data_IF_496018803783
#
_entry.id   IF_496018803783
#
_cell.length_a   1.000
_cell.length_b   1.000
_cell.length_c   1.000
_cell.angle_alpha   90.00
_cell.angle_beta   90.00
_cell.angle_gamma   90.00
#
_symmetry.space_group_name_H-M   'P 1'
#
loop_
_entity.id
_entity.type
_entity.pdbx_description
1 polymer ?
#
# COMPACT_ATOMS: atom_id res chain seq x y z
N UNK A 1 -36.17 -6.03 2.98
CA UNK A 1 -36.07 -4.92 4.03
C UNK A 1 -35.97 -3.58 3.11
N UNK A 2 -36.02 -2.34 3.53
CA UNK A 2 -35.77 -1.27 3.22
C UNK A 2 -34.57 -0.85 4.21
N UNK A 3 -33.96 -0.04 3.61
CA UNK A 3 -32.53 0.26 3.82
C UNK A 3 -32.91 1.58 5.24
N UNK A 4 -33.70 2.56 4.78
CA UNK A 4 -34.40 3.53 5.70
C UNK A 4 -35.38 3.02 6.53
N UNK A 5 -34.84 3.38 7.66
CA UNK A 5 -35.20 2.55 8.97
C UNK A 5 -36.41 3.20 9.45
N UNK A 6 -37.17 4.58 9.21
CA UNK A 6 -37.97 5.49 9.32
C UNK A 6 -39.21 4.86 8.74
N UNK A 7 -39.97 4.96 9.22
CA UNK A 7 -41.00 4.13 9.38
C UNK A 7 -42.37 5.20 8.48
N UNK A 8 -43.36 5.40 7.53
CA UNK A 8 -44.18 6.58 7.12
C UNK A 8 -45.01 7.11 8.46
N UNK A 9 -44.99 6.90 10.15
CA UNK A 9 -45.30 6.95 11.12
C UNK A 9 -44.26 8.21 11.43
N UNK A 10 -42.98 7.58 11.28
CA UNK A 10 -42.03 8.42 11.86
C UNK A 10 -41.72 9.84 11.10
N UNK A 11 -42.06 9.38 9.69
CA UNK A 11 -42.16 10.62 8.84
C UNK A 11 -43.09 11.37 9.09
N UNK A 12 -44.12 11.37 9.19
CA UNK A 12 -45.65 11.95 9.76
C UNK A 12 -45.23 13.46 10.82
N UNK A 13 -44.83 12.28 11.71
CA UNK A 13 -44.15 12.63 12.99
C UNK A 13 -43.06 13.46 12.99
N UNK A 14 -42.53 13.58 12.07
CA UNK A 14 -41.43 14.25 11.74
C UNK A 14 -41.36 15.57 11.40
N UNK A 15 -42.34 15.80 10.09
CA UNK A 15 -42.89 16.79 9.22
C UNK A 15 -43.56 17.63 10.03
N UNK A 16 -44.53 16.59 11.29
CA UNK A 16 -45.19 17.85 11.80
C UNK A 16 -44.70 18.80 12.43
N UNK A 17 -43.54 18.11 13.47
CA UNK A 17 -42.75 18.94 14.33
C UNK A 17 -41.74 19.56 13.32
N UNK A 18 -41.44 19.73 12.07
CA UNK A 18 -40.95 20.45 11.86
C UNK A 18 -41.61 21.57 10.73
N UNK A 19 -43.14 21.62 10.75
CA UNK A 19 -43.93 22.29 10.48
C UNK A 19 -43.92 22.49 8.49
N UNK A 20 -43.29 21.06 8.38
CA UNK A 20 -43.80 21.01 6.61
C UNK A 20 -45.19 20.06 6.32
N UNK A 21 -45.76 20.19 5.22
CA UNK A 21 -46.85 19.66 5.19
C UNK A 21 -46.93 17.99 4.39
N UNK A 22 -45.58 17.98 3.64
CA UNK A 22 -45.44 16.90 2.58
C UNK A 22 -43.57 16.69 2.86
N UNK A 23 -42.42 15.62 2.22
CA UNK A 23 -41.53 15.53 2.23
C UNK A 23 -41.46 17.26 0.93
N UNK A 24 -41.48 17.22 -0.06
CA UNK A 24 -41.32 18.31 -1.20
C UNK A 24 -41.65 19.72 -0.25
N UNK A 25 -42.78 19.80 0.36
CA UNK A 25 -42.65 20.93 1.18
C UNK A 25 -41.51 21.16 2.10
N UNK A 26 -41.09 19.93 2.71
CA UNK A 26 -39.75 19.98 3.97
C UNK A 26 -38.73 20.21 2.70
N UNK A 27 -38.26 20.42 1.36
CA UNK A 27 -37.27 20.33 0.51
C UNK A 27 -37.11 21.94 -0.46
N UNK A 28 -38.12 22.68 -0.01
CA UNK A 28 -38.68 23.87 -0.57
C UNK A 28 -37.41 25.05 -0.93
N UNK A 29 -36.34 24.64 0.77
CA UNK A 29 -35.53 25.74 0.53
C UNK A 29 -34.32 25.55 -0.48
N UNK A 30 -34.25 24.45 -1.16
CA UNK A 30 -33.47 23.97 -2.62
C UNK A 30 -34.31 24.77 -3.83
N UNK A 31 -33.68 26.37 -3.96
CA UNK A 31 -33.75 26.37 -5.53
C UNK A 31 -34.90 25.68 -6.28
N UNK A 32 -36.19 25.83 -6.99
CA UNK A 32 -36.36 24.61 -7.72
C UNK A 32 -35.11 24.75 -9.60
N UNK A 33 -34.69 25.25 -9.35
CA UNK A 33 -33.74 25.40 -10.49
C UNK A 33 -32.36 24.56 -10.34
N UNK A 34 -32.35 23.79 -8.99
CA UNK A 34 -31.12 23.40 -8.72
C UNK A 34 -31.85 22.02 -8.78
N UNK A 35 -32.87 21.60 -8.45
CA UNK A 35 -34.16 20.50 -8.35
C UNK A 35 -33.73 19.30 -9.63
N UNK A 36 -32.96 18.07 -9.09
CA UNK A 36 -33.62 17.07 -9.99
C UNK A 36 -34.57 16.78 -10.16
N UNK A 37 -35.01 16.83 -11.55
CA UNK A 37 -36.57 16.84 -11.87
C UNK A 37 -36.71 15.22 -11.64
N UNK A 38 -36.25 13.98 -12.37
CA UNK A 38 -36.35 12.82 -13.05
C UNK A 38 -34.80 12.06 -13.09
N UNK A 39 -34.63 10.92 -12.09
CA UNK A 39 -33.88 9.95 -12.23
C UNK A 39 -33.52 9.08 -13.89
N UNK A 40 -32.45 9.06 -14.15
CA UNK A 40 -33.03 7.55 -15.45
C UNK A 40 -31.78 6.70 -14.79
N UNK A 41 -32.51 5.68 -14.05
CA UNK A 41 -31.85 4.99 -13.40
C UNK A 41 -33.10 3.62 -13.35
N UNK A 42 -32.32 2.25 -13.61
CA UNK A 42 -33.08 1.24 -13.63
C UNK A 42 -34.09 0.68 -12.41
N UNK A 43 -34.83 0.11 -12.81
CA UNK A 43 -35.73 -0.44 -11.50
C UNK A 43 -34.65 -0.90 -10.27
N UNK A 44 -34.96 -0.40 -8.90
CA UNK A 44 -34.18 -1.36 -7.66
C UNK A 44 -34.44 -2.87 -8.01
N UNK A 45 -33.44 -3.29 -7.28
CA UNK A 45 -33.32 -4.87 -7.46
C UNK A 45 -33.26 -5.38 -6.21
N UNK A 46 -34.04 -6.73 -5.43
CA UNK A 46 -33.97 -6.42 -4.35
C UNK A 46 -32.46 -7.60 -3.81
N UNK A 47 -32.50 -7.44 -2.17
CA UNK A 47 -31.30 -7.69 -2.20
C UNK A 47 -30.27 -9.29 -2.81
N UNK A 48 -31.43 -9.90 -2.52
CA UNK A 48 -31.31 -11.42 -3.13
C UNK A 48 -31.26 -10.93 -4.59
N UNK A 49 -31.58 -10.32 -5.16
CA UNK A 49 -31.63 -10.02 -6.99
C UNK A 49 -30.19 -9.47 -6.98
N UNK A 50 -29.87 -8.78 -6.13
CA UNK A 50 -28.91 -7.58 -6.61
C UNK A 50 -26.96 -8.71 -6.66
N UNK A 51 -27.56 -9.51 -5.31
CA UNK A 51 -26.43 -10.22 -4.98
C UNK A 51 -25.95 -11.50 -6.04
N UNK A 52 -26.94 -11.82 -6.47
CA UNK A 52 -26.98 -13.08 -7.81
C UNK A 52 -26.60 -12.61 -9.33
N UNK A 53 -27.17 -10.51 -9.04
CA UNK A 53 -26.42 -10.44 -10.82
C UNK A 53 -24.82 -9.93 -10.62
N UNK A 54 -24.71 -9.01 -9.11
CA UNK A 54 -23.18 -9.05 -8.61
C UNK A 54 -22.34 -10.31 -8.38
N UNK A 55 -22.68 -11.76 -8.45
CA UNK A 55 -21.63 -12.85 -8.68
C UNK A 55 -21.76 -13.50 -10.19
N UNK A 56 -22.43 -13.22 -10.86
CA UNK A 56 -23.00 -13.14 -12.20
C UNK A 56 -21.65 -12.56 -12.83
N UNK A 57 -21.66 -11.48 -12.52
CA UNK A 57 -20.26 -10.23 -12.87
C UNK A 57 -19.34 -10.49 -12.91
N UNK A 58 -19.00 -10.97 -11.06
CA UNK A 58 -17.68 -10.98 -10.81
C UNK A 58 -17.59 -13.16 -11.49
N UNK A 59 -17.75 -13.64 -11.82
CA UNK A 59 -17.60 -15.15 -12.58
C UNK A 59 -17.12 -14.64 -13.75
N UNK A 60 -17.38 -13.87 -14.59
CA UNK A 60 -16.43 -13.09 -16.38
C UNK A 60 -15.51 -12.64 -15.25
N UNK A 61 -14.41 -12.86 -14.66
CA UNK A 61 -13.06 -12.75 -14.08
C UNK A 61 -12.13 -13.96 -13.64
N UNK A 62 -11.06 -13.81 -14.39
CA UNK A 62 -10.31 -14.80 -14.47
C UNK A 62 -9.34 -15.11 -12.68
N UNK A 63 -9.97 -16.05 -11.83
CA UNK A 63 -9.34 -15.39 -10.63
C UNK A 63 -8.35 -16.68 -10.22
N UNK A 64 -8.52 -17.78 -11.14
CA UNK A 64 -7.93 -19.26 -10.88
C UNK A 64 -6.61 -19.33 -11.35
N UNK A 65 -5.83 -18.36 -11.73
CA UNK A 65 -4.71 -18.47 -12.15
C UNK A 65 -3.43 -18.16 -11.39
N UNK A 66 -2.50 -19.17 -11.54
CA UNK A 66 -0.99 -19.18 -10.90
C UNK A 66 -0.55 -17.70 -11.43
N UNK A 67 -0.42 -17.20 -10.22
CA UNK A 67 0.52 -15.65 -10.31
C UNK A 67 1.35 -16.15 -10.10
N UNK A 68 2.17 -14.72 -10.79
CA UNK A 68 3.75 -14.96 -10.98
C UNK A 68 3.94 -13.16 -10.91
N UNK A 69 2.93 -12.67 -10.90
CA UNK A 69 3.28 -11.04 -10.85
C UNK A 69 3.46 -10.70 -9.87
N UNK A 70 4.73 -9.91 -9.90
CA UNK A 70 5.08 -9.01 -9.19
C UNK A 70 4.68 -7.56 -9.51
N UNK A 71 5.98 -6.51 -9.27
CA UNK A 71 6.33 -5.15 -9.47
C UNK A 71 5.34 -4.71 -7.95
N UNK A 72 5.65 -4.78 -7.18
CA UNK A 72 5.06 -4.59 -5.88
C UNK A 72 3.37 -4.64 -4.97
N UNK A 73 2.98 -5.67 -5.98
CA UNK A 73 1.81 -5.77 -5.18
C UNK A 73 2.07 -7.88 -5.64
N UNK A 74 1.38 -8.46 -4.24
CA UNK A 74 2.00 -10.06 -4.23
C UNK A 74 0.28 -10.64 -4.19
N UNK A 75 0.67 -11.69 -4.27
CA UNK A 75 -0.45 -13.43 -3.99
C UNK A 75 0.15 -13.39 -2.81
N UNK A 76 -0.43 -13.08 -1.57
CA UNK A 76 0.08 -13.16 -0.54
C UNK A 76 -0.77 -14.24 0.45
N UNK A 77 -0.73 -15.18 0.91
CA UNK A 77 -1.84 -16.01 1.90
C UNK A 77 -2.42 -15.52 2.88
N UNK A 78 -3.53 -15.04 3.53
CA UNK A 78 -3.96 -14.37 4.07
C UNK A 78 -4.85 -15.14 5.06
N UNK A 79 -4.57 -15.42 6.30
CA UNK A 79 -5.12 -16.04 7.12
C UNK A 79 -6.58 -15.73 7.65
N UNK A 80 -7.60 -16.86 7.44
CA UNK A 80 -9.15 -16.69 7.82
C UNK A 80 -9.19 -15.47 9.39
N UNK A 81 -8.53 -15.63 10.00
CA UNK A 81 -8.67 -14.90 11.24
C UNK A 81 -8.45 -13.34 10.95
N UNK A 82 -7.84 -12.81 9.93
CA UNK A 82 -7.64 -11.87 9.25
C UNK A 82 -8.98 -10.74 9.13
N UNK A 83 -9.65 -11.92 8.06
CA UNK A 83 -11.12 -11.31 7.64
C UNK A 83 -11.85 -11.65 9.19
N UNK A 84 -12.39 -12.77 9.69
CA UNK A 84 -12.89 -13.06 10.05
C UNK A 84 -12.72 -10.95 11.48
N UNK A 85 -11.64 -11.18 12.13
CA UNK A 85 -11.39 -10.15 13.20
C UNK A 85 -11.61 -8.88 12.76
N UNK A 86 -11.26 -8.51 11.65
CA UNK A 86 -11.27 -7.36 11.06
C UNK A 86 -13.14 -6.76 10.53
N UNK A 87 -13.78 -7.96 10.15
CA UNK A 87 -14.84 -7.64 9.82
C UNK A 87 -15.79 -7.25 11.32
N UNK A 88 -15.78 -7.16 12.01
CA UNK A 88 -16.15 -6.97 13.52
C UNK A 88 -16.83 -5.63 13.46
N UNK A 89 -17.84 -5.70 13.87
CA UNK A 89 -18.48 -4.07 13.11
C UNK A 89 -18.07 -2.93 14.22
N UNK A 90 -17.26 -2.80 15.20
CA UNK A 90 -16.28 -2.09 16.35
C UNK A 90 -15.47 -1.41 15.31
N UNK A 91 -15.09 -2.19 14.61
CA UNK A 91 -13.74 -1.73 13.99
C UNK A 91 -14.37 -1.31 12.39
N UNK A 92 -15.03 -2.25 11.88
CA UNK A 92 -15.89 -2.04 10.15
C UNK A 92 -16.59 -0.52 10.33
N UNK A 93 -17.66 -0.32 11.07
CA UNK A 93 -18.44 0.47 11.10
C UNK A 93 -17.88 1.66 11.37
N UNK A 94 -16.88 1.94 12.34
CA UNK A 94 -16.23 2.86 12.86
C UNK A 94 -15.49 4.09 12.30
N UNK A 95 -15.62 5.31 12.70
CA UNK A 95 -15.00 6.45 11.95
C UNK A 95 -13.52 6.85 12.69
N UNK A 96 -13.32 7.95 11.92
CA UNK A 96 -11.80 8.65 12.71
C UNK A 96 -12.40 8.61 14.36
N UNK A 97 -11.40 8.46 15.16
CA UNK A 97 -11.32 8.14 16.41
C UNK A 97 -11.45 9.62 17.40
N UNK A 98 -12.21 10.47 17.18
CA UNK A 98 -12.29 11.76 17.83
C UNK A 98 -12.50 11.82 18.72
N UNK A 99 -13.53 11.05 19.25
CA UNK A 99 -13.67 10.98 20.66
C UNK A 99 -13.39 9.68 21.24
N UNK A 100 -11.88 10.11 22.00
CA UNK A 100 -11.17 8.83 22.46
C UNK A 100 -11.50 8.35 23.24
N UNK A 101 -12.48 8.79 24.54
CA UNK A 101 -13.46 7.93 25.52
C UNK A 101 -14.05 6.73 25.01
N UNK A 102 -14.45 7.03 23.73
CA UNK A 102 -15.48 5.86 22.87
C UNK A 102 -14.66 5.05 22.15
N UNK A 103 -13.74 5.34 22.08
CA UNK A 103 -12.84 5.01 20.46
C UNK A 103 -11.53 4.33 21.09
N UNK A 104 -11.07 3.86 22.92
CA UNK A 104 -9.95 3.22 23.08
C UNK A 104 -9.30 2.06 22.06
N UNK A 105 -10.32 1.27 21.99
CA UNK A 105 -9.83 0.17 21.13
C UNK A 105 -9.44 0.15 19.99
N UNK A 106 -9.83 1.29 19.17
CA UNK A 106 -9.50 1.84 17.78
C UNK A 106 -8.52 2.71 17.76
N UNK A 107 -7.80 3.41 18.85
CA UNK A 107 -7.04 4.21 19.01
C UNK A 107 -5.54 3.00 19.80
N UNK A 108 -6.28 1.94 20.23
CA UNK A 108 -5.03 1.15 20.64
C UNK A 108 -4.73 0.05 19.43
N UNK A 109 -5.59 -0.34 18.76
CA UNK A 109 -5.41 -0.77 17.52
C UNK A 109 -3.98 -0.16 16.38
N UNK A 110 -4.41 1.68 16.83
CA UNK A 110 -3.57 2.32 16.34
C UNK A 110 -2.56 2.23 16.26
N UNK A 111 -2.34 2.74 17.62
CA UNK A 111 -0.90 2.85 18.36
C UNK A 111 -0.14 1.36 18.45
N UNK A 112 -1.00 0.07 18.52
CA UNK A 112 -0.06 -0.98 17.77
C UNK A 112 0.65 -1.32 16.85
N UNK A 113 -0.02 -0.97 15.84
CA UNK A 113 0.35 -0.64 14.38
C UNK A 113 1.45 0.27 14.52
N UNK A 114 0.97 1.14 14.61
CA UNK A 114 2.72 2.07 14.71
C UNK A 114 3.60 1.36 14.93
N UNK A 115 3.54 0.69 16.32
CA UNK A 115 4.97 0.04 17.11
C UNK A 115 4.90 -0.84 16.46
N UNK A 116 4.29 -1.87 15.70
CA UNK A 116 4.29 -3.05 15.23
C UNK A 116 5.74 -2.46 13.89
N UNK A 117 4.75 -1.77 12.91
CA UNK A 117 5.84 -0.86 11.86
C UNK A 117 7.32 -0.18 12.19
N UNK A 118 7.40 0.01 13.34
CA UNK A 118 8.34 0.71 14.24
C UNK A 118 9.39 -0.56 14.41
N UNK A 119 8.87 -1.59 15.05
CA UNK A 119 10.04 -2.34 15.02
C UNK A 119 10.37 -3.20 13.95
N UNK A 120 9.36 -3.26 12.59
CA UNK A 120 9.53 -3.84 11.52
C UNK A 120 10.65 -3.23 10.52
N UNK A 121 11.08 -1.91 10.88
CA UNK A 121 11.64 -0.70 9.59
C UNK A 121 12.66 -0.68 10.89
N UNK A 122 13.04 -0.76 11.74
CA UNK A 122 13.94 -0.19 13.19
C UNK A 122 13.53 1.47 13.12
N UNK A 123 13.02 2.03 13.40
CA UNK A 123 12.17 2.94 13.52
C UNK A 123 11.94 3.79 14.26
N UNK A 124 11.55 4.89 14.33
CA UNK A 124 11.34 5.49 16.24
C UNK A 124 9.55 5.83 16.01
N UNK A 125 9.35 6.33 14.93
CA UNK A 125 8.11 6.60 14.88
C UNK A 125 7.59 6.55 13.58
N UNK A 126 5.89 5.89 13.31
CA UNK A 126 5.36 5.66 12.40
C UNK A 126 3.82 6.48 12.70
N UNK A 127 3.60 6.46 11.15
CA UNK A 127 2.20 7.08 11.41
C UNK A 127 1.10 6.19 10.60
N UNK A 128 -0.15 6.14 11.13
CA UNK A 128 -1.27 5.76 11.01
C UNK A 128 -1.61 5.75 9.57
N UNK A 129 -1.14 5.13 8.84
CA UNK A 129 -1.15 4.98 7.27
C UNK A 129 -1.42 6.05 6.31
N UNK A 130 -1.05 5.62 5.08
CA UNK A 130 -1.55 6.79 3.96
C UNK A 130 -2.10 5.59 2.98
N UNK A 131 -2.22 6.36 1.79
CA UNK A 131 -3.28 5.67 1.02
C UNK A 131 -2.74 3.83 0.10
N UNK A 132 -1.50 4.40 -0.26
CA UNK A 132 -0.93 3.14 -0.72
C UNK A 132 0.74 3.64 -1.15
N UNK A 133 1.91 2.76 -1.36
CA UNK A 133 3.22 3.30 -1.56
C UNK A 133 3.45 4.26 -1.85
N UNK A 134 2.94 4.44 -3.29
CA UNK A 134 3.51 5.47 -3.98
C UNK A 134 3.14 6.62 -3.57
N UNK A 135 2.03 7.22 -2.95
CA UNK A 135 1.62 8.05 -2.09
C UNK A 135 2.73 8.30 -1.08
N UNK A 136 2.81 7.34 -0.45
CA UNK A 136 3.84 7.30 0.68
C UNK A 136 4.97 8.14 0.69
N UNK A 137 5.38 7.18 -0.71
CA UNK A 137 6.82 8.15 -1.38
C UNK A 137 7.05 9.25 -1.58
N UNK A 138 5.78 10.37 -1.73
CA UNK A 138 5.36 11.59 -2.03
C UNK A 138 5.03 12.43 -0.77
N UNK A 139 4.68 11.69 -0.32
CA UNK A 139 4.37 12.71 1.38
C UNK A 139 5.89 12.51 2.22
N UNK A 140 7.26 10.75 1.88
CA UNK A 140 8.28 11.27 2.45
C UNK A 140 9.03 12.41 1.86
N UNK A 141 8.94 12.42 0.14
CA UNK A 141 9.67 13.44 -0.53
C UNK A 141 9.02 14.62 0.18
N UNK A 142 8.25 14.84 0.51
CA UNK A 142 7.49 15.74 0.68
C UNK A 142 7.83 16.63 2.02
N UNK A 143 7.61 15.66 3.04
CA UNK A 143 8.78 15.50 4.41
C UNK A 143 9.93 15.57 4.23
N UNK A 144 10.77 15.19 3.93
CA UNK A 144 12.22 15.29 3.81
C UNK A 144 12.66 16.74 3.37
N UNK A 145 11.83 17.49 2.45
CA UNK A 145 11.83 18.60 1.71
C UNK A 145 11.76 19.73 3.21
N UNK A 146 10.63 19.82 3.75
CA UNK A 146 9.64 20.45 4.77
C UNK A 146 10.86 20.49 6.29
N UNK A 147 12.06 19.32 6.04
CA UNK A 147 13.08 18.56 6.98
C UNK A 147 13.97 19.69 7.10
N UNK A 148 14.88 19.41 5.50
CA UNK A 148 16.25 19.98 5.49
C UNK A 148 15.27 21.52 4.70
N UNK A 149 14.30 22.38 4.30
CA UNK A 149 14.12 23.28 3.56
C UNK A 149 14.83 23.37 2.07
N UNK A 150 15.23 22.08 1.86
CA UNK A 150 15.69 22.11 0.37
C UNK A 150 14.69 21.57 -0.31
N UNK A 151 14.77 21.78 -1.93
CA UNK A 151 13.25 20.88 -3.04
C UNK A 151 14.03 20.07 -4.11
N UNK A 152 15.20 20.18 -4.00
CA UNK A 152 15.57 18.78 -4.99
C UNK A 152 15.46 17.35 -4.25
N UNK A 153 15.35 16.58 -4.88
CA UNK A 153 14.81 15.21 -4.42
C UNK A 153 15.29 14.49 -5.64
N UNK A 154 16.48 13.37 -4.92
CA UNK A 154 17.11 12.67 -6.03
C UNK A 154 16.19 11.01 -6.07
N UNK A 155 16.28 10.51 -7.69
CA UNK A 155 15.26 9.73 -7.65
C UNK A 155 16.29 8.26 -7.75
N UNK A 156 16.64 7.66 -7.30
CA UNK A 156 17.49 6.33 -7.47
C UNK A 156 16.91 5.32 -8.44
N UNK A 157 17.53 4.67 -9.21
CA UNK A 157 17.20 4.19 -10.64
C UNK A 157 16.60 2.23 -9.68
N UNK A 158 16.79 2.01 -8.65
CA UNK A 158 16.00 1.33 -8.01
C UNK A 158 14.22 1.45 -8.22
N UNK A 159 13.97 2.67 -7.54
CA UNK A 159 12.50 3.00 -7.57
C UNK A 159 11.82 2.57 -8.17
N UNK A 160 10.53 1.85 -8.11
CA UNK A 160 9.47 1.41 -8.79
C UNK A 160 8.88 2.39 -9.78
N UNK A 161 9.16 2.29 -11.26
CA UNK A 161 8.43 3.33 -11.80
C UNK A 161 7.24 4.01 -12.10
N UNK A 162 6.14 3.31 -11.66
CA UNK A 162 5.15 3.52 -11.37
C UNK A 162 5.17 4.89 -10.22
N UNK A 163 5.77 4.30 -9.50
CA UNK A 163 6.04 5.68 -7.87
C UNK A 163 6.53 6.52 -8.05
N UNK A 164 7.68 6.35 -9.07
CA UNK A 164 8.26 7.85 -9.68
C UNK A 164 7.40 8.76 -10.40
N UNK A 165 6.21 7.85 -11.39
CA UNK A 165 5.01 8.28 -12.39
C UNK A 165 4.21 9.28 -11.43
N UNK A 166 3.23 9.01 -10.32
CA UNK A 166 2.94 9.15 -9.11
C UNK A 166 3.64 10.13 -8.82
N UNK A 167 4.66 10.47 -8.03
CA UNK A 167 5.47 11.26 -7.24
C UNK A 167 5.49 12.64 -8.42
N UNK A 168 6.11 12.30 -9.96
CA UNK A 168 6.03 13.26 -10.47
C UNK A 168 3.84 13.99 -10.54
N UNK A 169 3.41 13.43 -10.31
CA UNK A 169 1.82 14.03 -10.83
C UNK A 169 1.51 14.51 -9.43
N UNK A 170 1.60 14.11 -8.36
CA UNK A 170 1.20 14.80 -7.13
C UNK A 170 2.59 15.89 -6.47
N UNK A 171 3.47 16.29 -7.43
CA UNK A 171 4.30 17.07 -7.06
C UNK A 171 4.04 17.86 -8.11
N UNK A 172 3.22 18.13 -9.19
CA UNK A 172 2.83 19.09 -10.39
C UNK A 172 2.58 20.32 -9.57
N UNK A 173 3.28 21.36 -10.67
CA UNK A 173 2.78 22.18 -9.58
C UNK A 173 3.15 22.95 -8.27
N UNK A 174 4.29 21.84 -7.75
CA UNK A 174 5.08 21.96 -6.19
C UNK A 174 6.46 22.48 -6.93
N UNK A 175 7.10 23.48 -6.17
CA UNK A 175 8.63 23.77 -6.54
C UNK A 175 9.73 22.71 -6.09
N UNK A 176 8.97 21.71 -5.32
CA UNK A 176 9.82 20.35 -5.63
C UNK A 176 10.45 20.35 -6.99
N UNK A 177 11.71 19.60 -6.89
CA UNK A 177 12.56 19.31 -8.13
C UNK A 177 12.58 17.90 -7.89
N UNK A 178 12.43 17.15 -8.82
CA UNK A 178 13.07 15.79 -8.94
C UNK A 178 14.20 15.64 -9.83
N UNK A 179 15.20 14.89 -9.71
CA UNK A 179 16.15 14.86 -10.54
C UNK A 179 16.62 12.99 -10.52
N UNK A 180 16.47 12.58 -11.55
CA UNK A 180 17.56 11.16 -11.29
C UNK A 180 18.67 10.82 -10.97
N UNK A 181 19.12 10.70 -10.02
CA UNK A 181 20.36 10.14 -9.74
C UNK A 181 20.72 9.08 -8.35
N UNK A 182 21.92 8.77 -7.76
CA UNK A 182 21.69 8.36 -6.50
C UNK A 182 22.94 9.12 -5.88
N UNK A 183 23.90 9.76 -5.84
CA UNK A 183 24.97 10.47 -5.16
C UNK A 183 24.13 12.02 -4.81
N UNK A 184 24.07 12.46 -3.32
CA UNK A 184 23.41 13.99 -2.96
C UNK A 184 24.81 14.99 -3.16
N UNK A 185 23.77 16.24 -3.49
CA UNK A 185 25.30 17.01 -3.38
C UNK A 185 24.54 17.94 -1.99
N UNK A 186 25.43 19.41 -1.99
CA UNK A 186 24.42 19.93 -0.95
C UNK A 186 23.67 20.71 -0.89
N UNK A 187 22.46 20.80 -2.38
CA UNK A 187 21.49 21.20 -2.46
C UNK A 187 20.09 20.39 -2.39
N UNK A 188 20.96 18.83 -2.37
CA UNK A 188 19.65 17.94 -2.19
C UNK A 188 19.18 17.56 -0.83
N UNK A 189 17.97 17.37 -0.67
CA UNK A 189 16.92 17.55 0.30
C UNK A 189 16.91 15.95 0.51
N UNK A 190 16.76 14.71 -0.05
CA UNK A 190 16.70 13.65 -0.05
C UNK A 190 17.15 12.46 -1.56
N UNK A 191 17.36 11.57 -0.84
CA UNK A 191 17.48 10.73 -2.18
C UNK A 191 16.35 9.36 -1.80
N UNK A 192 15.59 9.30 -2.67
CA UNK A 192 14.34 8.06 -2.37
C UNK A 192 14.81 6.91 -3.17
N UNK A 193 15.62 5.95 -2.27
CA UNK A 193 16.09 4.50 -2.56
C UNK A 193 14.97 3.38 -2.34
N UNK A 194 14.94 2.21 -3.13
CA UNK A 194 14.20 1.03 -2.50
C UNK A 194 14.59 0.29 -2.92
N UNK A 195 14.70 -1.02 -1.49
CA UNK A 195 15.67 -2.44 -1.26
C UNK A 195 14.07 -3.06 -0.76
N UNK A 196 14.07 -4.25 -1.50
CA UNK A 196 15.01 -4.55 -2.69
C UNK A 196 14.32 -3.91 -3.89
N UNK A 197 15.44 -3.54 -4.54
CA UNK A 197 15.07 -2.60 -5.96
C UNK A 197 13.93 -3.56 -7.01
N UNK A 198 13.43 -2.30 -7.44
CA UNK A 198 12.14 -2.92 -8.30
C UNK A 198 12.27 -3.85 -9.63
N UNK A 199 13.68 -4.30 -9.77
CA UNK A 199 13.94 -5.52 -10.60
C UNK A 199 14.18 -6.87 -9.95
N UNK A 200 14.07 -6.40 -8.44
CA UNK A 200 14.30 -7.48 -7.23
C UNK A 200 15.90 -7.75 -6.55
N UNK A 201 17.01 -6.53 -6.77
CA UNK A 201 18.24 -6.60 -6.73
C UNK A 201 18.45 -6.12 -5.30
N UNK A 202 18.85 -6.73 -4.13
CA UNK A 202 19.43 -6.37 -2.93
C UNK A 202 20.50 -5.34 -2.58
N UNK A 203 20.17 -4.42 -2.03
CA UNK A 203 22.07 -3.68 -1.96
C UNK A 203 21.94 -3.32 -0.34
N UNK A 204 23.15 -3.49 0.24
CA UNK A 204 23.04 -2.46 1.55
C UNK A 204 23.37 -1.49 1.08
N UNK A 205 22.77 -0.15 1.58
CA UNK A 205 22.85 1.01 1.48
C UNK A 205 23.30 1.82 2.93
N UNK A 206 23.50 0.79 3.55
CA UNK A 206 24.75 1.97 5.08
C UNK A 206 25.65 2.60 4.16
N UNK A 207 26.31 2.64 3.66
CA UNK A 207 27.68 3.42 2.97
C UNK A 207 27.16 5.00 2.39
N UNK A 208 26.01 4.26 1.90
CA UNK A 208 25.01 5.17 0.79
C UNK A 208 24.19 6.32 2.02
N UNK A 209 23.87 5.89 3.07
CA UNK A 209 23.03 6.80 4.06
C UNK A 209 24.15 7.35 4.55
N UNK A 210 25.25 7.51 4.92
CA UNK A 210 26.76 8.05 5.56
C UNK A 210 26.87 8.84 4.45
N UNK A 211 27.04 8.90 3.18
CA UNK A 211 27.09 9.77 1.90
C UNK A 211 26.12 10.58 2.08
N UNK A 212 24.96 10.69 2.13
CA UNK A 212 23.60 11.44 1.91
C UNK A 212 23.82 12.56 3.01
N UNK A 213 24.22 11.93 4.20
CA UNK A 213 24.18 12.63 5.40
C UNK A 213 25.37 13.83 5.69
N UNK A 214 26.82 13.00 5.14
CA UNK A 214 27.18 13.95 4.70
C UNK A 214 27.17 15.42 3.76
N UNK A 215 26.50 15.29 3.36
CA UNK A 215 25.95 16.02 2.67
C UNK A 215 24.69 17.11 2.91
N UNK A 216 24.35 16.38 4.17
CA UNK A 216 22.48 16.83 4.86
C UNK A 216 21.67 16.57 4.02
N UNK A 217 21.61 15.90 3.23
CA UNK A 217 20.57 15.07 2.48
C UNK A 217 20.56 13.86 3.62
N UNK A 218 18.67 13.29 3.27
CA UNK A 218 18.23 12.40 4.23
C UNK A 218 18.21 11.14 3.40
N UNK A 219 18.04 10.08 3.79
CA UNK A 219 17.81 8.95 3.07
C UNK A 219 16.35 8.69 3.15
N UNK A 220 15.69 8.53 2.14
CA UNK A 220 13.76 7.29 1.96
C UNK A 220 14.35 6.52 1.35
N UNK A 221 13.75 5.58 2.23
CA UNK A 221 13.95 3.75 1.95
C UNK A 221 12.45 3.26 1.33
N UNK A 222 12.14 2.87 0.46
CA UNK A 222 11.19 2.50 0.05
C UNK A 222 11.01 0.83 0.21
N UNK A 223 10.39 -0.29 1.15
CA UNK A 223 10.90 -1.02 1.16
C UNK A 223 9.57 -2.09 0.79
N UNK A 224 9.95 -3.54 0.53
CA UNK A 224 8.87 -4.62 0.70
C UNK A 224 8.88 -5.57 2.02
N UNK A 225 7.49 -4.86 2.71
CA UNK A 225 7.17 -5.64 4.03
C UNK A 225 7.62 -7.08 4.65
N UNK A 226 7.59 -7.46 3.58
CA UNK A 226 7.63 -9.03 4.06
C UNK A 226 8.98 -9.49 3.69
N UNK A 227 10.16 -9.13 3.22
CA UNK A 227 11.60 -9.19 2.83
C UNK A 227 12.37 -8.64 4.27
N UNK A 228 11.99 -7.74 4.90
CA UNK A 228 12.37 -7.41 6.39
C UNK A 228 12.21 -8.00 7.19
N UNK A 229 11.59 -9.46 6.91
CA UNK A 229 11.84 -10.91 7.63
C UNK A 229 13.43 -11.41 7.34
N UNK A 230 13.65 -11.13 6.50
CA UNK A 230 15.26 -11.67 6.50
C UNK A 230 16.37 -10.61 5.98
N UNK A 231 15.89 -9.82 5.23
CA UNK A 231 16.76 -8.37 4.49
C UNK A 231 17.24 -7.58 6.24
N UNK A 232 18.49 -7.12 5.63
CA UNK A 232 18.97 -5.52 7.08
C UNK A 232 17.70 -4.51 6.72
N UNK A 233 17.19 -4.24 8.23
CA UNK A 233 16.67 -3.18 7.74
C UNK A 233 17.01 -2.10 7.65
N UNK A 234 15.56 -0.95 6.82
CA UNK A 234 16.41 -0.04 6.69
C UNK A 234 16.81 1.28 7.53
N UNK A 235 16.25 1.19 8.65
CA UNK A 235 16.92 1.63 10.07
C UNK A 235 18.03 1.19 10.44
N UNK A 236 18.57 0.13 10.86
CA UNK A 236 19.80 -0.65 10.99
C UNK A 236 20.64 0.35 9.75
N UNK A 237 20.03 0.05 7.98
CA UNK A 237 20.80 0.53 6.78
C UNK A 237 20.89 2.21 7.49
N UNK A 238 20.34 3.20 8.30
CA UNK A 238 20.74 4.39 8.30
C UNK A 238 19.64 5.41 7.80
N UNK A 239 18.89 4.65 7.26
CA UNK A 239 17.81 5.64 6.69
C UNK A 239 16.86 6.40 7.95
N UNK A 240 16.16 7.47 7.31
CA UNK A 240 15.55 8.60 8.09
C UNK A 240 14.30 8.77 7.94
N UNK A 241 13.40 8.03 6.53
CA UNK A 241 12.30 8.01 6.20
C UNK A 241 12.05 6.58 5.83
N UNK A 242 11.02 5.75 6.37
CA UNK A 242 10.79 4.57 5.16
C UNK A 242 9.53 4.18 5.06
N UNK A 243 9.40 4.13 3.56
CA UNK A 243 7.93 4.03 3.10
C UNK A 243 7.92 2.30 2.55
N UNK A 244 6.66 2.04 2.51
CA UNK A 244 6.00 0.40 1.80
C UNK A 244 4.96 0.63 1.02
N UNK A 245 4.56 -0.16 0.73
CA UNK A 245 3.23 -0.64 -0.13
C UNK A 245 3.32 -2.09 1.20
N UNK A 246 1.76 -1.85 1.48
CA UNK A 246 1.47 -2.97 2.77
C UNK A 246 0.33 -3.80 2.92
N UNK A 247 0.07 -4.04 1.00
CA UNK A 247 -0.70 -4.97 0.64
C UNK A 247 -0.67 -5.99 0.67
N UNK A 248 0.84 -6.71 1.10
CA UNK A 248 1.43 -8.07 1.53
C UNK A 248 0.98 -8.55 2.82
N UNK A 249 0.78 -7.69 3.70
CA UNK A 249 0.59 -7.66 5.15
C UNK A 249 -1.19 -7.84 5.57
N UNK A 250 -1.31 -8.81 4.76
CA UNK A 250 -2.92 -9.58 4.83
C UNK A 250 -3.80 -8.58 3.90
N UNK A 251 -3.53 -7.80 3.11
CA UNK A 251 -4.71 -7.46 2.47
C UNK A 251 -4.68 -8.39 0.87
N UNK A 252 -6.11 -8.28 0.34
CA UNK A 252 -6.01 -8.77 -0.85
C UNK A 252 -5.05 -8.09 -2.13
N UNK A 253 -5.09 -8.42 -3.32
CA UNK A 253 -4.90 -7.57 -4.14
C UNK A 253 -5.82 -6.87 -4.72
N UNK A 254 -7.23 -7.39 -4.70
CA UNK A 254 -8.59 -6.27 -4.62
C UNK A 254 -8.20 -5.59 -6.21
N UNK A 255 -7.97 -6.03 -6.94
CA UNK A 255 -7.57 -5.25 -8.43
C UNK A 255 -7.67 -3.63 -8.60
N UNK A 256 -6.38 -3.59 -7.42
CA UNK A 256 -5.88 -2.21 -7.28
C UNK A 256 -5.99 -1.23 -6.03
N UNK A 257 -7.05 -1.90 -4.97
CA UNK A 257 -6.89 -1.76 -3.71
C UNK A 257 -8.16 -2.34 -2.83
N UNK A 258 -8.23 -1.78 -1.45
CA UNK A 258 -7.66 -0.23 -1.39
C UNK A 258 -6.26 -1.36 -0.47
N UNK A 259 -5.36 -0.25 -0.73
CA UNK A 259 -4.06 -0.78 -0.42
C UNK A 259 -3.47 0.36 0.74
N UNK A 260 -2.44 -0.05 1.51
CA UNK A 260 -1.73 0.41 2.47
C UNK A 260 -0.65 1.35 2.50
N UNK A 261 -0.34 2.56 2.38
CA UNK A 261 0.50 3.42 2.51
C UNK A 261 1.66 3.18 3.82
N UNK A 262 2.45 2.97 4.14
CA UNK A 262 3.36 2.75 5.55
C UNK A 262 4.22 4.19 5.36
N UNK A 263 4.57 4.93 6.73
CA UNK A 263 5.60 5.78 6.53
C UNK A 263 6.17 5.74 8.07
N UNK A 264 7.02 5.67 8.01
CA UNK A 264 8.45 5.64 9.55
C UNK A 264 9.27 6.14 9.40
N UNK A 265 9.60 7.06 10.31
CA UNK A 265 10.47 7.68 10.70
C UNK A 265 11.64 8.06 11.39
N UNK A 266 12.87 8.43 11.60
CA UNK A 266 13.37 9.16 13.28
C UNK A 266 12.48 9.70 13.62
N UNK A 267 12.31 10.18 15.37
CA UNK A 267 11.45 10.48 16.34
C UNK A 267 11.52 11.91 15.41
N UNK A 268 12.88 12.62 15.55
CA UNK A 268 13.57 13.82 15.26
C UNK A 268 12.63 14.56 14.23
N UNK A 269 12.07 13.94 13.17
CA UNK A 269 11.35 14.57 12.20
C UNK A 269 9.71 14.42 12.36
N UNK A 270 8.90 13.87 13.70
CA UNK A 270 7.78 13.63 13.73
C UNK A 270 6.94 14.67 13.72
N UNK A 271 7.62 15.62 13.99
CA UNK A 271 6.24 17.15 13.90
C UNK A 271 6.43 17.77 12.36
N UNK A 272 7.02 16.73 11.22
CA UNK A 272 6.89 16.95 9.95
C UNK A 272 6.61 15.91 8.83
N UNK A 273 5.92 14.86 10.02
CA UNK A 273 4.72 13.91 9.45
C UNK A 273 3.56 13.47 9.25
N UNK A 274 3.11 13.30 7.92
CA UNK A 274 1.93 13.53 7.64
C UNK A 274 0.61 12.43 8.32
N UNK A 275 -0.20 13.02 8.26
CA UNK A 275 -1.34 11.79 8.86
C UNK A 275 -1.22 11.96 10.37
N UNK A 276 -2.37 10.50 10.71
CA UNK A 276 -3.01 10.79 12.27
C UNK A 276 -1.50 10.07 12.48
N UNK A 277 -1.57 10.08 14.04
CA UNK A 277 -0.72 9.38 15.15
C UNK A 277 -1.37 9.26 16.40
N UNK A 278 -1.49 8.19 16.80
CA UNK A 278 -1.65 7.81 18.62
C UNK A 278 -0.62 7.76 18.94
N UNK A 279 -1.08 8.22 20.07
CA UNK A 279 0.24 7.84 21.71
C UNK A 279 -0.82 7.58 22.22
N UNK A 280 0.02 6.78 23.59
CA UNK A 280 -0.30 6.81 24.59
C UNK A 280 -0.25 8.00 25.69
N UNK A 281 -1.18 8.08 26.47
CA UNK A 281 -1.26 8.81 27.46
C UNK A 281 -2.08 8.83 28.65
N UNK A 282 -2.11 9.45 30.13
CA UNK A 282 -2.93 9.18 30.95
C UNK A 282 -4.04 10.60 30.85
N UNK A 283 -5.31 9.23 31.58
CA UNK A 283 -6.54 9.78 32.11
C UNK A 283 -6.38 10.42 33.42
N UNK A 284 -7.61 11.39 33.86
CA UNK A 284 -7.93 12.31 35.05
C UNK A 284 -7.65 11.28 36.24
N UNK A 285 -8.01 10.02 35.91
CA UNK A 285 -7.12 9.12 37.09
C UNK A 285 -5.99 8.10 37.18
N UNK A 286 -5.14 8.73 36.18
CA UNK A 286 -3.76 8.02 36.35
C UNK A 286 -4.09 6.82 35.49
N UNK A 287 -5.20 6.70 34.82
CA UNK A 287 -5.03 4.91 33.72
C UNK A 287 -4.42 5.80 32.49
N UNK A 288 -3.69 4.54 32.22
CA UNK A 288 -3.12 4.88 30.69
C UNK A 288 -4.43 4.78 29.96
N UNK A 289 -4.26 6.00 28.54
CA UNK A 289 -5.54 5.85 27.36
C UNK A 289 -4.01 5.80 26.09
N UNK A 290 -5.50 6.06 25.47
CA UNK A 290 -4.35 6.78 23.71
C UNK A 290 -5.39 7.54 23.22
N UNK A 291 -4.75 8.75 22.40
CA UNK A 291 -5.57 9.73 21.89
C UNK A 291 -5.13 9.94 20.43
N UNK A 292 -5.76 10.27 19.55
CA UNK A 292 -4.68 11.22 18.15
C UNK A 292 -3.78 12.50 19.04
N UNK A 293 -3.06 12.09 18.69
CA UNK A 293 -1.97 13.45 19.22
C UNK A 293 -1.15 14.50 17.52
N UNK A 294 -0.57 15.79 18.04
CA UNK A 294 -0.10 16.81 16.78
C UNK A 294 -0.67 16.72 15.96
N UNK A 295 -2.13 16.86 16.56
CA UNK A 295 -3.43 17.28 15.62
C UNK A 295 -3.32 18.64 14.92
N UNK A 296 -2.56 19.39 15.69
CA UNK A 296 -2.06 20.52 14.59
C UNK A 296 -1.57 20.41 12.92
N UNK A 297 -0.95 19.39 12.87
CA UNK A 297 -0.36 19.25 11.34
C UNK A 297 -1.44 19.06 10.49
N UNK A 298 -2.76 18.59 11.14
CA UNK A 298 -3.47 17.80 9.97
C UNK A 298 -4.41 18.95 9.22
N UNK A 299 -5.27 18.64 8.13
CA UNK A 299 -6.15 19.80 7.44
C UNK A 299 -7.52 20.42 8.41
N UNK A 300 -7.72 19.76 9.20
CA UNK A 300 -8.72 20.14 10.07
C UNK A 300 -8.85 21.12 11.04
N UNK A 301 -6.75 21.06 11.77
CA UNK A 301 -6.52 22.78 11.88
C UNK A 301 -5.97 23.76 11.37
N UNK A 302 -5.01 23.20 10.49
CA UNK A 302 -3.85 23.99 9.66
C UNK A 302 -4.57 24.07 8.18
N UNK A 303 -5.63 23.93 7.54
CA UNK A 303 -6.08 23.75 6.10
C UNK A 303 -5.19 23.91 5.01
N UNK A 304 -4.75 24.85 4.45
CA UNK A 304 -4.02 25.15 3.31
C UNK A 304 -2.32 25.07 3.88
N UNK A 305 -1.95 25.53 5.32
CA UNK A 305 -1.09 25.01 5.85
C UNK A 305 -0.80 23.75 6.78
N UNK A 306 -1.41 22.82 6.29
CA UNK A 306 -1.71 21.46 6.80
C UNK A 306 -0.30 20.88 5.96
N UNK A 307 0.27 20.14 6.51
CA UNK A 307 1.69 18.81 6.23
C UNK A 307 1.31 17.94 4.98
N UNK A 308 -0.39 17.72 4.90
CA UNK A 308 -0.75 16.82 3.55
C UNK A 308 -2.34 17.37 3.41
N UNK A 309 -2.86 16.78 2.75
CA UNK A 309 -4.43 17.14 2.54
C UNK A 309 -5.15 15.76 2.76
N UNK A 310 -4.18 14.62 3.42
CA UNK A 310 -5.21 13.49 3.88
C UNK A 310 -6.04 13.60 5.02
N UNK A 311 -7.46 13.03 5.00
CA UNK A 311 -8.22 13.08 5.94
C UNK A 311 -8.80 11.79 5.69
N UNK A 312 -9.35 11.19 5.48
CA UNK A 312 -10.03 9.77 5.48
C UNK A 312 -8.82 8.89 4.85
N UNK A 313 -8.14 7.99 5.61
CA UNK A 313 -6.83 7.40 5.44
C UNK A 313 -7.24 5.72 5.09
N UNK A 314 -6.00 4.56 5.33
CA UNK A 314 -6.48 3.30 5.40
C UNK A 314 -6.43 2.59 7.12
N UNK A 315 -7.22 3.43 7.97
CA UNK A 315 -7.49 2.80 8.87
C UNK A 315 -8.05 1.28 8.89
N UNK A 316 -8.84 0.98 8.36
CA UNK A 316 -9.48 -0.59 8.25
C UNK A 316 -7.75 -1.37 7.46
N UNK A 317 -7.09 -0.83 6.60
CA UNK A 317 -6.06 -1.58 5.90
C UNK A 317 -5.09 -1.84 7.44
N UNK A 318 -4.80 -1.02 7.58
CA UNK A 318 -3.73 -1.01 9.67
C UNK A 318 -3.63 -1.59 10.18
N UNK A 319 -5.65 -1.64 10.64
CA UNK A 319 -5.68 -2.87 11.47
C UNK A 319 -5.65 -4.27 10.67
N UNK A 320 -6.13 -4.77 9.31
CA UNK A 320 -5.50 -5.75 8.78
C UNK A 320 -4.32 -6.12 8.84
N UNK A 321 -3.10 -5.21 8.85
CA UNK A 321 -1.84 -5.25 8.84
C UNK A 321 -1.21 -5.65 10.23
N UNK A 322 -1.69 -5.43 11.22
CA UNK A 322 -1.52 -5.80 12.78
C UNK A 322 -1.79 -7.00 13.11
N UNK A 323 -3.39 -7.05 12.48
CA UNK A 323 -3.93 -8.81 12.91
C UNK A 323 -2.86 -9.69 12.07
N UNK A 324 -2.33 -9.50 10.76
CA UNK A 324 -1.60 -10.22 10.08
C UNK A 324 -0.26 -10.72 11.02
N UNK A 325 0.45 -9.63 11.11
CA UNK A 325 2.06 -9.30 11.58
C UNK A 325 1.69 -9.62 13.11
N UNK A 326 0.37 -9.72 14.02
CA UNK A 326 0.36 -10.45 15.20
C UNK A 326 0.28 -12.02 15.29
N UNK A 327 -0.55 -12.31 13.69
CA UNK A 327 -0.69 -13.30 13.84
C UNK A 327 0.90 -14.13 13.52
N UNK A 328 1.31 -13.88 12.77
CA UNK A 328 2.52 -14.14 12.31
C UNK A 328 3.76 -14.58 13.39
N UNK A 329 3.60 -13.46 13.94
CA UNK A 329 4.72 -12.99 14.81
C UNK A 329 6.25 -13.16 14.17
N UNK A 330 6.72 -12.51 14.95
CA UNK A 330 8.73 -12.46 14.36
C UNK A 330 9.05 -13.51 13.31
N UNK A 331 8.89 -14.60 13.85
CA UNK A 331 9.21 -16.37 14.04
C UNK A 331 8.26 -16.81 12.55
N UNK A 332 6.77 -16.43 12.22
CA UNK A 332 6.33 -16.76 11.34
C UNK A 332 6.39 -15.90 9.99
N UNK A 333 6.60 -14.08 10.27
CA UNK A 333 7.52 -13.46 9.41
C UNK A 333 8.67 -13.61 8.69
N UNK A 334 9.51 -14.43 9.30
CA UNK A 334 10.79 -14.50 8.66
C UNK A 334 10.78 -16.34 8.20
N UNK A 335 9.96 -16.97 8.49
CA UNK A 335 9.56 -18.33 7.88
C UNK A 335 8.94 -18.06 6.63
N UNK A 336 7.80 -17.16 6.60
CA UNK A 336 7.14 -16.15 5.30
C UNK A 336 8.16 -15.54 4.21
N UNK A 337 8.99 -14.95 4.64
CA UNK A 337 10.01 -14.30 4.07
C UNK A 337 11.28 -15.30 3.70
N UNK A 338 11.73 -16.63 4.06
CA UNK A 338 12.62 -17.26 3.93
C UNK A 338 11.64 -18.78 2.62
N UNK A 339 10.69 -18.93 2.97
CA UNK A 339 9.78 -19.65 1.75
C UNK A 339 9.56 -18.80 0.66
N UNK A 340 9.52 -17.26 0.46
CA UNK A 340 9.23 -16.40 -0.18
C UNK A 340 10.73 -16.24 -1.12
N UNK A 341 11.84 -16.36 -0.81
CA UNK A 341 13.35 -16.11 -1.05
C UNK A 341 13.76 -17.70 -1.09
N UNK A 342 13.41 -18.54 -0.40
CA UNK A 342 14.04 -20.06 -1.14
C UNK A 342 12.84 -20.53 -2.38
N UNK A 343 12.09 -20.36 -2.57
CA UNK A 343 11.12 -20.83 -4.07
C UNK A 343 11.62 -19.78 -4.76
N UNK A 344 12.11 -18.90 -4.49
CA UNK A 344 12.51 -17.73 -5.90
C UNK A 344 13.66 -18.35 -6.07
N UNK A 345 14.75 -18.59 -5.55
CA UNK A 345 16.10 -19.08 -5.87
C UNK A 345 15.95 -20.46 -6.92
N UNK A 346 15.14 -21.31 -6.08
CA UNK A 346 14.38 -23.01 -6.79
C UNK A 346 14.14 -22.45 -8.25
N UNK A 347 13.12 -21.43 -8.21
CA UNK A 347 12.84 -21.64 -9.43
C UNK A 347 13.56 -20.73 -10.57
N UNK A 348 14.25 -20.11 -9.89
CA UNK A 348 15.84 -19.54 -10.67
C UNK A 348 16.57 -20.27 -11.39
N UNK A 349 16.74 -21.33 -10.48
CA UNK A 349 18.02 -22.82 -10.96
C UNK A 349 17.04 -23.43 -12.03
N UNK A 350 16.06 -23.07 -11.83
CA UNK A 350 15.08 -24.23 -13.33
C UNK A 350 14.89 -23.20 -14.66
N UNK A 351 15.44 -21.87 -14.62
CA UNK A 351 15.20 -21.52 -15.59
C UNK A 351 16.57 -21.09 -16.20
N UNK A 352 17.14 -22.24 -16.35
CA UNK A 352 18.60 -22.28 -17.18
C UNK A 352 18.62 -21.73 -18.79
N UNK A 353 17.15 -21.99 -19.05
CA UNK A 353 17.23 -21.54 -21.05
C UNK A 353 17.03 -20.43 -20.82
N UNK A 354 16.54 -19.19 -19.97
CA UNK A 354 16.90 -17.99 -19.71
C UNK A 354 18.32 -17.30 -19.17
N UNK A 355 17.84 -16.10 -20.02
CA UNK A 355 19.11 -15.18 -19.56
C UNK A 355 18.66 -14.50 -18.10
N UNK A 356 19.13 -14.80 -17.21
CA UNK A 356 19.27 -13.84 -15.73
C UNK A 356 19.39 -12.26 -16.07
N UNK A 357 18.71 -11.39 -15.57
CA UNK A 357 19.41 -10.20 -15.90
C UNK A 357 19.96 -9.57 -14.33
N UNK A 358 19.40 -9.76 -13.33
CA UNK A 358 19.97 -9.59 -11.68
C UNK A 358 21.42 -9.82 -11.73
N UNK A 359 22.51 -9.08 -11.25
CA UNK A 359 23.94 -8.97 -11.10
C UNK A 359 24.12 -9.63 -9.95
N UNK A 360 23.32 -9.07 -8.70
CA UNK A 360 22.93 -9.31 -7.00
C UNK A 360 22.09 -10.90 -6.77
N UNK A 361 22.13 -10.30 -5.09
CA UNK A 361 21.04 -11.19 -4.58
C UNK A 361 19.85 -10.89 -4.61
N UNK A 362 19.01 -11.74 -4.24
CA UNK A 362 17.49 -11.17 -5.02
C UNK A 362 16.65 -11.45 -4.14
N UNK A 363 15.69 -11.10 -3.65
CA UNK A 363 14.62 -11.43 -2.32
C UNK A 363 13.64 -12.29 -3.57
N UNK A 364 12.53 -12.22 -3.39
CA UNK A 364 11.08 -12.63 -4.52
C UNK A 364 10.46 -12.56 -5.68
N UNK A 365 11.53 -11.48 -6.36
CA UNK A 365 11.15 -10.80 -7.26
C UNK A 365 12.64 -11.06 -8.46
N UNK A 366 12.90 -11.36 -9.15
CA UNK A 366 14.25 -11.34 -10.34
C UNK A 366 13.73 -11.01 -11.43
N UNK A 367 14.13 -10.57 -12.69
CA UNK A 367 14.21 -10.10 -13.91
C UNK A 367 14.79 -11.11 -15.18
N UNK A 368 14.05 -11.81 -16.06
CA UNK A 368 15.01 -12.72 -17.06
C UNK A 368 15.11 -11.83 -18.33
N UNK A 369 15.67 -12.58 -19.49
CA UNK A 369 15.17 -12.41 -21.09
C UNK A 369 14.44 -13.34 -21.44
N UNK A 370 13.61 -13.25 -21.87
CA UNK A 370 12.79 -14.01 -22.81
C UNK A 370 13.86 -14.77 -24.34
N UNK A 371 13.92 -15.50 -24.71
CA UNK A 371 13.23 -15.23 -26.26
C UNK A 371 13.11 -14.90 -27.30
N UNK A 372 11.50 -14.52 -26.85
CA UNK A 372 10.65 -13.54 -27.62
C UNK A 372 10.03 -12.51 -26.72
N UNK A 373 9.58 -11.71 -27.11
CA UNK A 373 8.89 -10.44 -26.69
C UNK A 373 8.13 -11.16 -25.32
N UNK A 374 8.24 -10.78 -23.83
CA UNK A 374 7.17 -10.53 -22.75
C UNK A 374 5.80 -10.85 -22.95
N UNK A 375 5.46 -9.91 -23.80
CA UNK A 375 3.92 -9.98 -24.23
C UNK A 375 2.90 -11.23 -24.46
N UNK A 376 3.93 -11.24 -25.36
CA UNK A 376 3.46 -12.33 -26.08
C UNK A 376 3.28 -13.82 -25.41
N UNK A 377 4.42 -14.21 -24.34
CA UNK A 377 4.73 -15.39 -23.57
C UNK A 377 4.05 -14.79 -22.49
N UNK A 378 3.85 -13.99 -22.09
CA UNK A 378 2.26 -13.43 -21.05
C UNK A 378 1.11 -14.18 -21.46
N UNK A 379 0.99 -14.07 -22.95
CA UNK A 379 -0.78 -13.98 -23.46
C UNK A 379 -0.96 -15.49 -23.67
N UNK A 380 0.35 -16.44 -24.25
CA UNK A 380 0.50 -17.68 -24.02
C UNK A 380 0.29 -18.30 -22.81
N UNK A 381 1.07 -18.20 -22.15
CA UNK A 381 0.92 -18.74 -20.93
C UNK A 381 -0.32 -18.46 -19.76
N UNK A 382 -1.09 -17.14 -20.19
CA UNK A 382 -2.82 -16.65 -19.92
C UNK A 382 -3.34 -17.97 -20.43
N UNK A 383 -2.77 -18.71 -21.36
CA UNK A 383 -4.23 -19.64 -22.22
C UNK A 383 -3.82 -21.01 -21.33
N UNK A 384 -2.58 -21.30 -20.51
CA UNK A 384 -2.07 -22.14 -19.82
C UNK A 384 -2.35 -21.66 -18.15
N UNK A 385 -3.54 -20.76 -18.05
CA UNK A 385 -3.86 -20.55 -16.69
C UNK A 385 -2.94 -19.79 -15.93
N UNK A 386 -1.82 -19.37 -16.45
CA UNK A 386 -0.64 -18.65 -15.61
C UNK A 386 -0.70 -16.87 -15.89
N UNK A 387 -0.46 -16.27 -14.85
CA UNK A 387 -0.05 -15.05 -14.95
C UNK A 387 1.54 -14.98 -14.66
N UNK A 388 2.06 -15.11 -16.20
CA UNK A 388 3.44 -15.12 -15.80
C UNK A 388 4.49 -14.39 -15.17
N UNK A 389 4.20 -13.15 -15.16
CA UNK A 389 5.37 -12.22 -14.79
C UNK A 389 4.89 -10.76 -15.12
N UNK A 390 5.58 -9.45 -15.05
CA UNK A 390 5.04 -8.21 -15.19
C UNK A 390 6.52 -8.29 -16.82
N UNK A 391 5.86 -7.84 -17.97
CA UNK A 391 6.70 -7.45 -18.81
C UNK A 391 7.30 -6.23 -18.70
N UNK A 392 8.78 -6.26 -18.72
CA UNK A 392 9.48 -4.46 -18.25
C UNK A 392 9.44 -3.35 -19.70
N UNK A 393 9.12 -3.51 -20.68
CA UNK A 393 9.45 -2.67 -21.53
C UNK A 393 8.25 -1.32 -21.51
N UNK A 394 7.00 -1.79 -21.23
CA UNK A 394 6.42 -0.02 -21.47
C UNK A 394 6.25 0.28 -19.92
N UNK A 395 7.50 -0.30 -19.28
CA UNK A 395 7.85 0.71 -17.94
C UNK A 395 8.76 0.69 -18.30
N UNK A 396 9.69 1.26 -19.15
CA UNK A 396 10.90 1.98 -19.67
C UNK A 396 11.88 1.14 -18.44
N UNK A 397 11.80 0.41 -18.18
CA UNK A 397 13.02 -0.75 -17.30
C UNK A 397 13.57 -1.93 -17.57
N UNK A 398 13.39 -2.16 -19.11
CA UNK A 398 13.74 -3.35 -19.98
C UNK A 398 13.80 -3.57 -21.33
N UNK A 399 14.23 -4.10 -22.23
CA UNK A 399 13.21 -5.02 -23.08
C UNK A 399 12.37 -5.46 -24.08
N UNK A 400 12.18 -5.21 -24.88
CA UNK A 400 10.38 -5.94 -24.99
C UNK A 400 10.58 -7.60 -24.91
N UNK A 401 11.80 -8.21 -25.00
CA UNK A 401 12.03 -9.50 -23.87
C UNK A 401 12.05 -9.25 -22.95
N UNK A 402 12.39 -8.36 -21.96
CA UNK A 402 12.55 -8.71 -20.55
C UNK A 402 11.29 -8.80 -19.64
N UNK A 403 11.51 -9.92 -18.72
CA UNK A 403 10.14 -9.98 -17.91
C UNK A 403 10.35 -9.94 -16.06
N UNK A 404 10.00 -9.43 -15.16
CA UNK A 404 9.92 -9.27 -14.19
C UNK A 404 9.01 -10.65 -13.37
N UNK A 405 9.48 -11.37 -12.81
CA UNK A 405 8.85 -12.89 -11.98
C UNK A 405 9.07 -12.60 -10.45
N UNK A 406 7.93 -12.56 -10.31
CA UNK A 406 8.19 -12.74 -8.12
C UNK A 406 7.15 -13.77 -7.94
N UNK A 407 7.68 -14.73 -7.05
CA UNK A 407 7.22 -15.82 -6.09
C UNK A 407 7.12 -15.53 -4.73
N UNK A 408 6.04 -16.13 -4.24
CA UNK A 408 5.30 -16.23 -3.12
C UNK A 408 5.24 -16.92 -2.45
N UNK A 409 5.03 -17.07 -1.04
CA UNK A 409 5.25 -18.70 0.18
C UNK A 409 3.64 -19.00 -0.41
N UNK A 410 2.39 -18.73 -1.38
CA UNK A 410 1.45 -19.84 -1.89
C UNK A 410 1.98 -20.59 -2.90
N UNK A 411 3.60 -20.77 -3.64
CA UNK A 411 3.98 -21.00 -4.19
C UNK A 411 3.97 -22.78 -4.08
N UNK A 412 3.41 -23.79 -4.75
CA UNK A 412 3.96 -24.80 -4.44
C UNK A 412 4.94 -25.54 -5.22
N UNK A 413 5.81 -26.71 -5.03
CA UNK A 413 7.06 -26.92 -5.81
C UNK A 413 6.54 -27.50 -7.43
N UNK A 414 5.30 -28.33 -7.45
CA UNK A 414 4.53 -28.71 -8.26
C UNK A 414 3.90 -27.55 -9.45
N UNK A 415 3.70 -26.47 -8.56
CA UNK A 415 3.38 -25.65 -9.03
C UNK A 415 4.58 -24.82 -10.28
N UNK A 416 6.03 -24.48 -9.19
CA UNK A 416 6.98 -23.85 -9.97
C UNK A 416 7.63 -24.93 -11.28
N UNK A 417 7.48 -26.07 -10.75
CA UNK A 417 8.06 -27.43 -11.88
C UNK A 417 7.21 -26.97 -13.42
N UNK A 418 5.76 -27.32 -13.08
CA UNK A 418 4.28 -26.67 -14.21
C UNK A 418 4.53 -25.47 -14.64
N UNK A 419 5.42 -24.40 -13.90
CA UNK A 419 5.54 -23.15 -14.79
C UNK A 419 6.51 -22.98 -15.46
N UNK A 420 7.73 -23.56 -15.01
CA UNK A 420 8.95 -23.86 -15.81
C UNK A 420 8.68 -24.98 -17.15
N UNK A 421 8.16 -25.59 -16.95
CA UNK A 421 7.55 -26.69 -18.00
C UNK A 421 6.82 -26.02 -19.28
N UNK A 422 5.88 -25.32 -18.61
CA UNK A 422 4.84 -24.52 -19.55
C UNK A 422 5.54 -23.77 -20.54
N UNK A 423 6.46 -22.47 -19.21
CA UNK A 423 6.92 -21.79 -19.76
C UNK A 423 8.19 -21.84 -21.35
N UNK A 424 9.07 -22.67 -20.72
CA UNK A 424 9.63 -23.55 -21.74
C UNK A 424 8.83 -23.75 -23.25
N UNK A 425 8.02 -24.39 -22.99
CA UNK A 425 7.25 -25.15 -23.78
C UNK A 425 7.15 -24.05 -25.49
N UNK A 426 6.31 -22.39 -24.41
CA UNK A 426 5.92 -21.86 -25.27
C UNK A 426 7.41 -20.78 -25.48
N UNK A 427 8.48 -20.73 -24.86
CA UNK A 427 9.60 -19.93 -25.29
C UNK A 427 10.76 -20.53 -26.57
N UNK A 428 10.08 -22.16 -27.00
CA UNK A 428 10.46 -23.23 -27.80
C UNK A 428 9.43 -22.98 -29.16
N UNK A 429 8.59 -23.01 -28.79
CA UNK A 429 7.33 -23.27 -29.79
C UNK A 429 6.14 -21.78 -30.61
N UNK A 430 6.61 -20.61 -30.23
CA UNK A 430 6.11 -19.56 -30.69
C UNK A 430 6.92 -18.55 -31.97
#
# INVERSE_FOLDING_TARGET
MDWIPVTSADEQDMLRIAGAASIEGFFEIIPEALRLKEWSLPEGLSEFGLRRHLERMAEKNCTQYLSFLGGGYYDHYIPAAVDALAARSEFYTAYTPYQPECAQGTLQAIYEYQSVICRLTDMECANASLYDGGTAVFEAVSMACRVTGRRKALIHPSLHPVWRQMLETHLAGSPIQLVDGEHADAETACVVAQNPAFLGDIHDFTEHADQCHEKGALLVMAVNPISLGIVKTPGAMGADIVVAEGQSLGLPLGFGGPYLGILAAKKKHIRKMPGRIAAATTDTEGRRGYVLTLQAREQHIRREKALSNICSNQALCALRALIHLCLLGKRGLEETAKSCFSKSEYLKGQLDFLSLLNKGATFNEFAVRLPLPAEQVCAAMAKRGFLAGLPLAELGRGEAEDLLIAVTEKRSREELDYFVKELREVCTHV
#
